data_IF_800209691609
#
_entry.id   IF_800209691609
#
_cell.length_a   1.000
_cell.length_b   1.000
_cell.length_c   1.000
_cell.angle_alpha   90.00
_cell.angle_beta   90.00
_cell.angle_gamma   90.00
#
_symmetry.space_group_name_H-M   'P 1'
#
loop_
_entity.id
_entity.type
_entity.pdbx_description
1 polymer ?
#
# COMPACT_ATOMS: atom_id res chain seq x y z
N UNK A 1 -15.97 -4.40 23.71
CA UNK A 1 -14.86 -5.36 24.53
C UNK A 1 -15.40 -7.06 24.07
N UNK A 2 -14.98 -6.91 23.15
CA UNK A 2 -15.14 -7.92 21.92
C UNK A 2 -14.02 -8.08 20.91
N UNK A 3 -13.30 -7.27 20.48
CA UNK A 3 -11.99 -7.49 19.11
C UNK A 3 -10.80 -7.73 19.89
N UNK A 4 -10.22 -8.31 21.09
CA UNK A 4 -9.21 -8.99 21.37
C UNK A 4 -8.68 -10.48 21.96
N UNK A 5 -10.02 -10.79 21.78
CA UNK A 5 -10.21 -12.34 21.84
C UNK A 5 -9.70 -13.25 20.56
N UNK A 6 -9.92 -12.76 19.50
CA UNK A 6 -9.09 -13.17 18.09
C UNK A 6 -7.77 -13.04 17.81
N UNK A 7 -6.68 -12.79 18.49
CA UNK A 7 -5.50 -13.26 18.53
C UNK A 7 -4.79 -14.37 18.77
N UNK A 8 -5.06 -15.74 18.29
CA UNK A 8 -3.90 -16.20 18.40
C UNK A 8 -2.98 -15.80 17.52
N UNK A 9 -1.52 -16.04 18.16
CA UNK A 9 -0.51 -15.61 17.31
C UNK A 9 -0.29 -16.36 16.23
N UNK A 10 -0.92 -16.02 15.35
CA UNK A 10 -0.43 -16.48 13.25
C UNK A 10 1.16 -15.84 13.20
N UNK A 11 2.26 -16.77 13.48
CA UNK A 11 3.26 -16.20 13.40
C UNK A 11 3.64 -16.04 11.49
N UNK A 12 4.03 -14.70 11.45
CA UNK A 12 4.02 -14.11 10.04
C UNK A 12 4.74 -15.48 9.67
N UNK A 13 4.27 -15.94 7.91
CA UNK A 13 5.43 -16.38 7.19
C UNK A 13 6.94 -16.21 6.72
N UNK A 14 7.66 -16.39 7.01
CA UNK A 14 9.22 -16.20 6.59
C UNK A 14 9.65 -16.02 5.98
N UNK A 15 9.07 -16.25 4.75
CA UNK A 15 9.23 -16.00 3.42
C UNK A 15 8.22 -14.54 3.08
N UNK A 16 7.06 -14.10 3.48
CA UNK A 16 6.46 -12.64 3.76
C UNK A 16 7.39 -11.56 4.63
N UNK A 17 7.80 -12.05 5.44
CA UNK A 17 8.70 -11.33 6.74
C UNK A 17 9.98 -10.63 5.57
N UNK A 18 10.75 -12.18 5.23
CA UNK A 18 11.64 -11.56 4.45
C UNK A 18 11.47 -10.53 3.73
N UNK A 19 10.49 -10.73 2.72
CA UNK A 19 9.47 -9.29 2.02
C UNK A 19 9.54 -8.41 2.20
N UNK A 20 8.82 -7.95 3.54
CA UNK A 20 8.28 -6.82 4.33
C UNK A 20 10.09 -6.22 4.31
N UNK A 21 10.89 -6.97 5.12
CA UNK A 21 12.12 -6.36 5.49
C UNK A 21 13.09 -5.86 4.20
N UNK A 22 12.94 -6.24 2.64
CA UNK A 22 13.38 -6.02 1.65
C UNK A 22 12.57 -4.79 1.47
N UNK A 23 10.92 -4.44 1.37
CA UNK A 23 10.39 -3.37 1.02
C UNK A 23 10.65 -2.38 1.65
N UNK A 24 10.68 -2.95 3.11
CA UNK A 24 10.89 -1.44 4.04
C UNK A 24 12.67 -0.82 3.97
N UNK A 25 13.63 -1.65 3.30
CA UNK A 25 14.46 -1.54 3.34
C UNK A 25 14.59 -0.66 2.09
N UNK A 26 14.32 -1.07 0.83
CA UNK A 26 13.62 -0.28 -0.28
C UNK A 26 13.30 1.28 -0.25
N UNK A 27 12.48 1.05 0.47
CA UNK A 27 11.29 2.30 0.56
C UNK A 27 12.20 3.47 1.59
N UNK A 28 13.24 2.96 2.50
CA UNK A 28 14.03 4.38 3.35
C UNK A 28 15.34 4.53 2.62
N UNK A 29 15.59 3.54 1.55
CA UNK A 29 16.57 3.70 0.80
C UNK A 29 16.30 4.96 -0.69
N UNK A 30 14.80 4.80 -0.61
CA UNK A 30 14.37 5.70 -1.92
C UNK A 30 14.17 7.00 -1.15
N UNK A 31 13.08 7.31 -0.21
CA UNK A 31 13.33 8.14 0.81
C UNK A 31 14.60 9.10 0.88
N UNK A 32 15.68 8.38 1.39
CA UNK A 32 17.07 9.13 1.50
C UNK A 32 17.52 9.49 0.57
N UNK A 33 17.31 8.92 -0.86
CA UNK A 33 17.43 9.18 -1.81
C UNK A 33 16.54 10.22 -2.64
N UNK A 34 16.01 10.74 -2.43
CA UNK A 34 14.80 11.62 -2.97
C UNK A 34 14.34 11.03 -4.16
N UNK A 35 14.38 9.10 -4.16
CA UNK A 35 13.56 8.58 -5.42
C UNK A 35 12.64 8.30 -5.23
N UNK A 36 11.21 9.22 -5.58
CA UNK A 36 10.05 8.94 -5.44
C UNK A 36 9.84 8.02 -6.14
N UNK A 37 9.87 8.02 -7.45
CA UNK A 37 9.49 7.16 -8.57
C UNK A 37 9.57 5.64 -7.62
N UNK A 38 10.79 5.12 -7.69
CA UNK A 38 11.45 3.83 -6.85
C UNK A 38 10.46 3.37 -5.37
N UNK A 39 10.25 4.67 -4.92
CA UNK A 39 9.25 4.53 -4.24
C UNK A 39 7.74 3.83 -4.23
N UNK A 40 7.49 4.71 -5.14
CA UNK A 40 6.11 4.35 -6.23
C UNK A 40 6.06 2.82 -6.41
N UNK A 41 7.13 2.46 -6.94
CA UNK A 41 7.06 1.07 -7.66
C UNK A 41 7.36 0.10 -6.69
N UNK A 42 7.85 0.40 -5.62
CA UNK A 42 8.23 -0.73 -4.36
C UNK A 42 6.76 -1.01 -3.74
N UNK A 43 5.93 0.25 -3.80
CA UNK A 43 4.36 -0.26 -3.10
C UNK A 43 3.82 -0.94 -4.41
N UNK A 44 3.68 -0.38 -5.35
CA UNK A 44 3.29 -1.84 -6.45
C UNK A 44 3.69 -2.85 -6.81
N UNK A 45 4.66 -3.17 -6.61
CA UNK A 45 5.13 -4.77 -6.28
C UNK A 45 4.95 -5.03 -4.78
N UNK A 46 5.02 -4.36 -3.50
CA UNK A 46 4.46 -5.34 -2.88
C UNK A 46 2.87 -5.34 -2.82
N UNK A 47 2.34 -4.55 -3.13
CA UNK A 47 0.85 -4.96 -3.56
C UNK A 47 0.27 -6.34 -4.46
N UNK A 48 1.06 -6.45 -5.93
CA UNK A 48 0.97 -7.47 -6.83
C UNK A 48 1.41 -8.71 -5.40
N UNK A 49 2.66 -8.78 -4.76
CA UNK A 49 3.16 -10.06 -3.83
C UNK A 49 1.76 -10.36 -3.27
N UNK A 50 1.37 -9.50 -2.75
CA UNK A 50 0.40 -9.20 -1.28
C UNK A 50 -1.14 -10.14 -1.83
N UNK A 51 -1.38 -10.26 -3.37
CA UNK A 51 -2.41 -10.49 -3.74
C UNK A 51 -2.55 -12.66 -3.74
N UNK A 52 -0.81 -12.87 -3.67
CA UNK A 52 -1.03 -14.31 -3.52
C UNK A 52 -1.48 -14.51 -1.69
N UNK A 53 -0.77 -14.03 -0.91
CA UNK A 53 -0.80 -14.55 0.60
C UNK A 53 -2.09 -13.63 1.27
N UNK A 54 -2.36 -12.83 0.81
CA UNK A 54 -3.78 -11.77 1.45
C UNK A 54 -3.49 -11.64 2.81
N UNK A 55 -1.99 -10.66 2.71
CA UNK A 55 -1.76 -10.47 4.79
C UNK A 55 -1.82 -8.82 5.12
N UNK A 56 -2.23 -9.20 5.74
CA UNK A 56 -2.41 -7.52 6.38
C UNK A 56 -1.47 -6.34 6.42
N UNK A 57 -0.20 -7.29 6.58
CA UNK A 57 1.28 -6.56 7.37
C UNK A 57 1.53 -5.57 5.77
N UNK A 58 1.71 -6.79 5.17
CA UNK A 58 2.21 -6.77 3.28
C UNK A 58 1.28 -5.73 2.85
N UNK A 59 -0.11 -5.49 2.97
CA UNK A 59 -0.89 -4.54 2.95
C UNK A 59 -0.69 -3.43 3.15
N UNK A 60 -0.55 -3.19 4.30
CA UNK A 60 -0.92 -2.01 5.25
C UNK A 60 0.42 -1.53 4.61
N UNK A 61 2.00 -2.01 4.27
CA UNK A 61 3.05 -1.25 3.97
C UNK A 61 2.97 -1.19 2.77
N UNK A 62 2.33 -1.83 1.84
CA UNK A 62 2.12 -0.88 0.50
C UNK A 62 1.15 0.19 0.23
N UNK A 63 -0.03 0.76 1.36
CA UNK A 63 -0.72 1.50 1.10
C UNK A 63 0.41 2.79 1.63
N UNK A 64 0.79 2.26 2.53
CA UNK A 64 1.96 3.31 3.72
C UNK A 64 3.07 3.62 2.32
N UNK A 65 3.85 2.94 1.80
CA UNK A 65 4.89 3.81 0.89
C UNK A 65 4.16 4.45 -0.19
N UNK A 66 2.58 3.50 -0.78
CA UNK A 66 2.47 4.79 -1.75
C UNK A 66 1.43 5.83 -1.19
N UNK A 67 1.16 6.02 0.14
CA UNK A 67 0.74 7.33 0.49
C UNK A 67 1.76 8.15 0.52
N UNK A 68 3.19 7.87 1.21
CA UNK A 68 4.68 8.36 1.36
C UNK A 68 4.71 8.89 -0.25
N UNK A 69 4.85 8.65 -0.96
CA UNK A 69 5.18 8.41 -2.36
C UNK A 69 4.26 9.61 -3.32
N UNK A 70 3.00 9.75 -2.36
CA UNK A 70 2.08 10.70 -2.70
C UNK A 70 2.62 11.51 -2.18
N UNK A 71 2.59 11.47 -0.79
CA UNK A 71 2.89 13.23 -0.24
C UNK A 71 4.22 13.70 -0.67
N UNK A 72 5.09 12.83 -0.87
CA UNK A 72 6.81 13.03 -1.42
C UNK A 72 6.36 13.79 -2.78
N UNK A 73 5.75 13.34 -3.37
CA UNK A 73 5.93 13.32 -5.14
C UNK A 73 5.13 15.41 -5.41
N UNK A 74 4.29 15.90 -4.04
CA UNK A 74 4.11 17.05 -4.05
C UNK A 74 4.95 18.18 -2.90
N UNK A 75 6.06 17.89 -2.92
CA UNK A 75 6.66 18.25 -1.68
C UNK A 75 7.19 19.97 -2.02
N UNK A 76 6.95 20.37 -2.87
CA UNK A 76 7.07 22.28 -3.43
C UNK A 76 5.88 22.89 -3.01
N UNK A 77 4.81 22.03 -2.65
CA UNK A 77 3.30 22.63 -2.47
C UNK A 77 3.79 22.83 -0.94
N UNK A 78 3.82 21.45 -0.54
CA UNK A 78 3.42 21.14 1.25
C UNK A 78 5.04 21.23 2.35
N UNK A 79 6.55 21.51 1.72
CA UNK A 79 7.44 22.05 2.16
C UNK A 79 7.06 23.34 3.38
N UNK A 80 6.19 23.94 3.08
CA UNK A 80 5.80 25.22 3.40
C UNK A 80 4.81 25.14 4.98
N UNK A 81 4.29 23.92 5.10
CA UNK A 81 3.17 23.65 6.11
C UNK A 81 4.34 23.35 7.61
N UNK A 82 3.66 23.86 8.52
CA UNK A 82 4.29 23.85 9.99
C UNK A 82 4.59 22.35 10.36
N UNK A 83 5.76 21.50 10.30
CA UNK A 83 5.71 20.10 10.95
C UNK A 83 6.12 19.06 9.43
N UNK A 84 6.22 19.88 8.76
CA UNK A 84 6.60 18.87 7.08
C UNK A 84 8.18 18.63 7.61
N UNK A 85 8.86 18.93 8.09
CA UNK A 85 10.29 18.14 8.61
C UNK A 85 10.56 17.36 9.83
N UNK A 86 8.95 17.29 10.81
CA UNK A 86 8.82 16.76 11.63
C UNK A 86 7.99 15.86 11.40
N UNK A 87 7.47 15.54 10.22
CA UNK A 87 6.84 14.24 9.47
C UNK A 87 7.55 13.55 9.07
N UNK A 88 8.54 14.51 7.68
CA UNK A 88 9.65 13.75 7.11
C UNK A 88 10.69 12.59 7.86
N UNK A 89 11.21 13.07 9.24
CA UNK A 89 11.94 12.12 10.14
C UNK A 89 10.91 11.26 10.96
N UNK A 90 9.87 11.49 11.25
CA UNK A 90 8.94 10.51 11.95
C UNK A 90 8.28 9.21 10.89
N UNK A 91 8.60 9.82 9.29
CA UNK A 91 8.26 8.69 8.22
C UNK A 91 9.56 8.06 8.43
N UNK A 92 10.86 8.28 7.95
CA UNK A 92 11.90 7.80 8.08
C UNK A 92 11.81 6.89 8.77
N UNK A 93 11.93 7.07 10.25
CA UNK A 93 12.22 6.40 11.46
C UNK A 93 11.05 5.46 12.08
N UNK A 94 9.63 5.31 11.25
CA UNK A 94 8.80 4.58 11.56
C UNK A 94 9.25 3.66 10.55
N UNK A 95 9.78 3.64 9.17
CA UNK A 95 10.08 2.50 8.19
C UNK A 95 11.10 2.22 9.11
N UNK A 96 12.15 2.86 9.47
CA UNK A 96 13.20 1.72 10.32
C UNK A 96 13.02 0.89 11.33
N UNK A 97 12.09 1.79 12.82
CA UNK A 97 11.83 0.54 13.36
C UNK A 97 10.48 0.03 13.24
N UNK A 98 9.91 0.13 11.93
CA UNK A 98 9.32 -1.34 11.97
C UNK A 98 9.88 -2.13 11.07
N UNK A 99 11.11 -2.06 10.44
CA UNK A 99 11.77 -3.34 9.66
C UNK A 99 12.84 -3.65 11.27
N UNK A 100 13.18 -3.00 11.69
CA UNK A 100 13.62 -3.68 13.04
C UNK A 100 12.96 -4.79 13.97
N UNK A 101 11.48 -3.93 13.84
CA UNK A 101 10.98 -4.98 15.02
C UNK A 101 10.76 -6.48 14.20
N UNK A 102 10.58 -6.55 12.72
CA UNK A 102 10.90 -7.69 12.17
C UNK A 102 11.75 -8.54 11.40
N UNK A 103 12.73 -7.85 12.14
CA UNK A 103 14.03 -8.74 12.51
C UNK A 103 13.66 -9.51 13.81
N UNK A 104 13.72 -8.46 14.97
CA UNK A 104 13.56 -8.98 16.43
C UNK A 104 12.10 -9.84 16.76
N UNK A 105 11.43 -10.12 15.09
CA UNK A 105 10.26 -10.99 15.77
C UNK A 105 9.73 -10.56 16.12
N UNK A 106 9.30 -9.45 16.67
CA UNK A 106 8.00 -9.12 17.56
C UNK A 106 7.11 -8.02 16.64
N UNK A 107 6.21 -8.56 16.55
CA UNK A 107 4.63 -8.79 15.44
C UNK A 107 3.82 -7.84 15.92
N UNK A 108 3.78 -7.67 17.27
CA UNK A 108 2.70 -6.70 18.11
C UNK A 108 2.84 -5.09 18.17
N UNK A 109 4.69 -5.27 18.11
CA UNK A 109 5.88 -3.79 18.20
C UNK A 109 5.20 -3.20 16.85
N UNK A 110 5.19 -4.21 15.85
CA UNK A 110 4.83 -3.57 14.21
C UNK A 110 3.84 -3.08 14.04
N UNK A 111 2.44 -3.98 14.57
CA UNK A 111 1.35 -2.85 14.43
C UNK A 111 1.46 -1.83 15.48
N UNK A 112 2.10 -1.63 17.05
CA UNK A 112 1.51 -0.70 17.76
C UNK A 112 2.36 0.48 17.25
N UNK A 113 3.83 0.18 16.51
CA UNK A 113 4.53 0.99 15.54
C UNK A 113 3.37 1.87 14.55
N UNK A 114 2.63 1.29 13.79
CA UNK A 114 1.31 1.91 12.82
C UNK A 114 0.84 2.78 13.03
N UNK A 115 0.05 2.26 14.55
CA UNK A 115 -0.50 3.16 14.62
C UNK A 115 0.13 4.28 15.97
N UNK A 116 0.84 4.49 16.25
CA UNK A 116 1.72 5.12 16.75
C UNK A 116 1.63 6.82 16.18
N UNK A 117 2.14 6.11 14.27
CA UNK A 117 2.38 6.97 13.78
C UNK A 117 0.94 7.53 13.09
N UNK A 118 0.20 6.66 13.13
CA UNK A 118 -1.14 7.68 12.85
C UNK A 118 -1.25 8.38 13.73
N UNK A 119 -1.49 7.88 15.07
CA UNK A 119 -1.47 9.16 16.21
C UNK A 119 -0.53 10.03 16.07
N UNK A 120 0.74 10.02 15.38
CA UNK A 120 1.57 11.02 15.46
C UNK A 120 1.08 12.50 14.82
N UNK A 121 0.23 12.29 13.32
CA UNK A 121 -0.17 12.72 12.90
C UNK A 121 -1.14 13.86 12.95
N UNK A 122 -2.14 13.46 14.50
CA UNK A 122 -2.54 14.69 15.35
C UNK A 122 -2.07 15.75 15.47
N UNK A 123 -0.71 15.62 15.60
CA UNK A 123 0.10 16.48 16.45
C UNK A 123 0.66 17.73 14.71
N UNK A 124 0.35 17.58 13.71
CA UNK A 124 0.44 18.29 13.07
C UNK A 124 -0.33 19.60 12.36
N UNK A 125 -0.46 20.42 11.50
CA UNK A 125 -0.77 21.36 11.61
C UNK A 125 -2.51 21.14 11.26
N UNK A 126 -4.02 21.52 11.17
CA UNK A 126 -5.09 20.74 10.85
C UNK A 126 -4.98 20.72 9.08
N UNK A 127 -4.54 21.33 8.30
CA UNK A 127 -4.83 21.57 7.00
C UNK A 127 -3.99 20.49 6.46
N UNK A 128 -2.81 20.31 7.09
CA UNK A 128 -1.80 19.22 6.80
C UNK A 128 -2.00 18.13 7.09
N UNK A 129 -3.05 17.73 8.34
CA UNK A 129 -3.05 16.23 9.11
C UNK A 129 -4.33 15.88 7.85
N UNK A 130 -5.39 17.01 7.28
CA UNK A 130 -6.86 16.76 7.09
C UNK A 130 -5.80 16.48 5.42
N UNK A 131 -5.10 16.49 4.69
CA UNK A 131 -4.38 16.75 3.56
C UNK A 131 -3.63 15.32 3.69
N UNK A 132 -2.90 14.84 4.52
CA UNK A 132 -2.65 13.37 4.22
C UNK A 132 -3.82 12.20 4.60
N UNK A 133 -4.42 12.28 5.59
CA UNK A 133 -5.89 11.62 5.83
C UNK A 133 -6.20 11.48 4.45
N UNK A 134 -6.58 12.36 3.66
CA UNK A 134 -7.01 12.13 2.15
C UNK A 134 -6.22 10.90 1.68
N UNK A 135 -4.81 11.49 1.51
CA UNK A 135 -3.95 10.71 0.75
C UNK A 135 -4.08 9.39 1.10
N UNK A 136 -4.22 8.95 2.38
CA UNK A 136 -4.15 7.62 2.61
C UNK A 136 -5.04 7.25 2.66
N UNK A 137 -6.66 7.84 2.24
CA UNK A 137 -7.94 7.28 2.30
C UNK A 137 -7.78 6.97 1.00
N UNK A 138 -7.06 7.83 -0.32
CA UNK A 138 -7.38 7.31 -1.58
C UNK A 138 -6.17 6.25 -2.23
N UNK A 139 -5.18 6.35 -1.29
CA UNK A 139 -3.97 4.94 -1.36
C UNK A 139 -4.85 3.98 -1.06
N UNK A 140 -5.21 3.58 -0.04
CA UNK A 140 -6.57 2.41 0.34
C UNK A 140 -7.23 2.20 -0.75
N UNK A 141 -7.47 3.33 -1.05
CA UNK A 141 -9.21 3.02 -2.63
C UNK A 141 -8.08 2.60 -3.89
N UNK A 142 -7.06 2.71 -4.17
CA UNK A 142 -6.01 2.70 -5.10
C UNK A 142 -5.37 1.38 -4.76
N UNK A 143 -4.86 1.14 -4.25
CA UNK A 143 -4.03 -0.53 -3.69
C UNK A 143 -5.38 -1.30 -3.76
N UNK A 144 -6.92 -1.28 -3.25
CA UNK A 144 -8.07 -2.05 -3.37
C UNK A 144 -8.35 -2.38 -4.94
N UNK A 145 -8.21 -1.35 -6.14
CA UNK A 145 -8.44 -1.82 -7.20
C UNK A 145 -7.43 -2.38 -7.68
N UNK A 146 -6.63 -2.29 -7.06
CA UNK A 146 -5.62 -3.35 -7.84
C UNK A 146 -5.51 -5.13 -7.35
N UNK A 147 -5.51 -4.76 -5.97
CA UNK A 147 -5.95 -6.15 -5.34
C UNK A 147 -7.47 -6.52 -6.36
N UNK A 148 -8.42 -5.73 -6.55
CA UNK A 148 -9.10 -6.56 -7.31
C UNK A 148 -9.37 -6.82 -8.59
N UNK A 149 -8.37 -6.35 -9.19
CA UNK A 149 -7.53 -6.33 -11.28
C UNK A 149 -7.17 -7.61 -11.00
N UNK A 150 -6.42 -8.45 -9.36
CA UNK A 150 -5.64 -9.38 -9.61
C UNK A 150 -6.64 -10.57 -9.02
N UNK A 151 -8.01 -10.37 -9.30
CA UNK A 151 -8.78 -11.28 -8.92
C UNK A 151 -9.43 -11.41 -7.51
N UNK A 152 -9.15 -10.75 -6.78
CA UNK A 152 -9.66 -10.50 -5.46
C UNK A 152 -11.05 -10.11 -5.33
N UNK A 153 -12.04 -10.85 -4.48
CA UNK A 153 -13.02 -10.52 -4.89
C UNK A 153 -13.37 -8.99 -3.87
N UNK A 154 -14.54 -8.41 -4.45
CA UNK A 154 -14.76 -6.67 -4.10
C UNK A 154 -14.99 -7.00 -2.80
N UNK A 155 -15.67 -7.63 -1.84
CA UNK A 155 -15.83 -7.85 -0.74
C UNK A 155 -14.53 -7.92 0.57
N UNK A 156 -13.80 -9.09 -0.13
CA UNK A 156 -12.56 -9.75 0.70
C UNK A 156 -11.66 -8.37 0.52
N UNK A 157 -11.48 -7.58 -0.43
CA UNK A 157 -10.23 -6.31 -1.18
C UNK A 157 -10.65 -5.05 0.19
N UNK A 158 -12.48 -4.89 -0.30
CA UNK A 158 -12.71 -3.83 0.66
C UNK A 158 -12.66 -4.03 2.19
N UNK A 159 -12.87 -5.31 3.20
CA UNK A 159 -12.62 -5.48 4.58
C UNK A 159 -10.50 -5.41 4.06
N UNK A 160 -9.75 -6.27 3.86
CA UNK A 160 -8.75 -6.46 3.78
C UNK A 160 -8.12 -4.59 3.85
N UNK A 161 -8.51 -3.51 3.26
CA UNK A 161 -8.10 -2.64 3.61
C UNK A 161 -9.01 -1.10 4.65
N UNK A 162 -10.00 -2.15 4.68
CA UNK A 162 -10.70 -1.26 5.90
C UNK A 162 -11.48 0.14 5.11
N UNK A 163 -11.97 -0.09 3.83
CA UNK A 163 -12.88 0.52 3.08
C UNK A 163 -14.16 0.07 2.82
N UNK A 164 -15.12 0.91 2.25
CA UNK A 164 -16.50 0.28 1.98
C UNK A 164 -16.30 -0.10 0.84
N UNK A 165 -17.29 -1.65 0.29
CA UNK A 165 -17.75 -1.86 -0.75
C UNK A 165 -18.03 -0.87 -1.97
N UNK A 166 -18.75 0.72 -1.45
CA UNK A 166 -19.35 1.64 -2.17
C UNK A 166 -18.29 2.58 -2.57
N UNK A 167 -17.03 2.69 -1.99
CA UNK A 167 -15.97 3.23 -1.93
C UNK A 167 -15.02 2.86 -3.32
N UNK A 168 -14.85 1.44 -3.19
CA UNK A 168 -14.01 0.92 -4.51
C UNK A 168 -14.70 0.85 -5.33
N UNK A 169 -16.41 0.69 -5.72
CA UNK A 169 -16.97 0.12 -6.61
C UNK A 169 -17.07 1.86 -7.51
N UNK A 170 -17.31 2.70 -6.70
CA UNK A 170 -17.12 4.17 -7.40
C UNK A 170 -16.28 4.54 -7.99
N UNK A 171 -14.55 4.13 -7.23
CA UNK A 171 -13.53 4.19 -7.95
C UNK A 171 -13.08 3.59 -9.21
N UNK A 172 -13.41 1.94 -9.09
CA UNK A 172 -13.38 0.84 -10.32
C UNK A 172 -13.86 1.58 -11.41
N UNK A 173 -15.28 2.06 -11.22
CA UNK A 173 -16.31 2.29 -12.08
C UNK A 173 -15.63 3.92 -12.70
N UNK A 174 -15.20 4.37 -12.28
CA UNK A 174 -14.47 5.72 -13.18
C UNK A 174 -13.18 5.24 -13.45
N UNK A 175 -12.42 4.84 -13.40
CA UNK A 175 -11.17 3.88 -13.47
C UNK A 175 -11.24 3.39 -14.40
N UNK A 176 -12.39 2.66 -15.15
CA UNK A 176 -12.58 1.11 -16.04
C UNK A 176 -11.47 0.43 -15.76
N UNK A 177 -11.47 0.50 -14.60
CA UNK A 177 -10.10 -0.73 -14.25
C UNK A 177 -11.12 -2.27 -14.66
N UNK A 178 -12.43 -2.47 -14.20
CA UNK A 178 -12.81 -3.66 -14.76
C UNK A 178 -13.22 -3.85 -16.82
N UNK A 179 -12.67 -3.21 -16.60
CA UNK A 179 -13.11 -2.97 -18.53
C UNK A 179 -11.79 -2.86 -18.97
N UNK A 180 -10.48 -3.66 -18.62
CA UNK A 180 -9.12 -4.40 -18.92
C UNK A 180 -9.55 -4.89 -20.22
N UNK A 181 -8.80 -4.57 -21.04
CA UNK A 181 -9.32 -5.45 -22.50
C UNK A 181 -9.01 -7.03 -22.39
N UNK A 182 -9.15 -7.85 -21.52
CA UNK A 182 -9.10 -9.22 -21.42
C UNK A 182 -9.92 -9.95 -22.48
N UNK A 183 -11.14 -8.85 -22.66
CA UNK A 183 -12.16 -9.39 -23.50
C UNK A 183 -12.70 -8.72 -24.50
N UNK A 184 -11.25 -8.74 -25.15
CA UNK A 184 -11.00 -8.22 -26.78
C UNK A 184 -11.69 -9.57 -27.51
N UNK A 185 -12.33 -10.06 -27.95
CA UNK A 185 -12.81 -10.90 -29.07
C UNK A 185 -11.86 -10.66 -30.17
N UNK A 186 -10.60 -11.60 -29.64
CA UNK A 186 -10.21 -12.02 -30.98
C UNK A 186 -10.88 -12.39 -32.35
N UNK A 187 -10.40 -11.56 -33.06
CA UNK A 187 -11.09 -12.16 -34.95
C UNK A 187 -10.22 -13.29 -34.84
N UNK A 188 -11.28 -14.62 -35.29
CA UNK A 188 -10.42 -15.77 -35.70
C UNK A 188 -9.31 -15.53 -36.12
N UNK A 189 -9.18 -14.79 -37.59
CA UNK A 189 -7.73 -14.15 -38.33
C UNK A 189 -7.02 -13.79 -37.76
N UNK A 190 -6.92 -13.28 -36.27
CA UNK A 190 -5.94 -12.34 -35.79
C UNK A 190 -5.76 -13.85 -34.73
N UNK A 191 -6.31 -14.83 -34.21
CA UNK A 191 -5.95 -15.61 -33.97
C UNK A 191 -4.67 -17.01 -34.61
N UNK A 192 -5.47 -16.87 -35.71
CA UNK A 192 -4.82 -17.96 -36.53
C UNK A 192 -3.31 -17.38 -37.51
N UNK A 193 -3.53 -15.62 -36.98
CA UNK A 193 -1.71 -15.70 -37.02
C UNK A 193 -0.70 -15.19 -36.19
N UNK A 194 -1.43 -15.45 -34.50
CA UNK A 194 -0.23 -15.42 -33.79
C UNK A 194 -0.01 -16.84 -33.57
N UNK A 195 -0.78 -17.47 -33.77
CA UNK A 195 -0.63 -18.91 -33.78
C UNK A 195 0.64 -19.53 -34.78
N UNK A 196 0.34 -18.91 -35.90
CA UNK A 196 1.82 -19.09 -37.07
C UNK A 196 2.98 -18.65 -36.71
N UNK A 197 2.90 -17.42 -35.48
CA UNK A 197 4.06 -16.84 -35.22
C UNK A 197 5.06 -18.15 -34.39
N UNK A 198 4.51 -18.83 -33.55
CA UNK A 198 4.57 -19.71 -32.65
C UNK A 198 5.78 -20.97 -33.12
N UNK A 199 5.14 -21.22 -34.41
CA UNK A 199 5.53 -22.75 -35.41
C UNK A 199 6.50 -22.13 -36.46
#
# INVERSE_FOLDING_TARGET
>A
MEFLEYLGEKRLDDSIRRNLIRVLDKAVNAIKNEDIKSLKDVSNETIHDSTLYQEEHTITVAVLIYSLAKIYERDMHYAKFKGWNIFCVDCLKILEDAKKSLIILEHRKFDDLIQNFIKSLDKLDKKFKDYIQEVFSQAKINKASRLYEHGISLGRTAELLGITKFELMDYIGKTGISDVKENKTISPIKRLKLLRGLF
#
